data_IF_548529733548
#
_entry.id   IF_548529733548
#
_cell.length_a   1.000
_cell.length_b   1.000
_cell.length_c   1.000
_cell.angle_alpha   90.00
_cell.angle_beta   90.00
_cell.angle_gamma   90.00
#
_symmetry.space_group_name_H-M   'P 1'
#
loop_
_entity.id
_entity.type
_entity.pdbx_description
1 polymer ?
#
# COMPACT_ATOMS: atom_id res chain seq x y z
N UNK A 1 -15.50 -26.75 45.95
CA UNK A 1 -15.63 -25.08 45.39
C UNK A 1 -14.60 -25.49 44.18
N UNK A 2 -15.55 -25.41 43.14
CA UNK A 2 -14.86 -25.35 41.89
C UNK A 2 -14.21 -24.43 41.06
N UNK A 3 -13.25 -23.97 40.89
CA UNK A 3 -12.69 -22.91 40.00
C UNK A 3 -11.98 -23.68 38.96
N UNK A 4 -12.69 -23.12 37.57
CA UNK A 4 -12.32 -23.53 36.27
C UNK A 4 -11.08 -23.03 36.09
N UNK A 5 -10.39 -24.03 35.57
CA UNK A 5 -9.22 -23.52 34.78
C UNK A 5 -9.41 -23.75 33.30
N UNK A 6 -9.62 -22.11 32.34
CA UNK A 6 -10.43 -22.20 31.20
C UNK A 6 -9.82 -21.07 30.99
N UNK A 7 -8.60 -20.80 29.97
CA UNK A 7 -8.06 -19.91 29.07
C UNK A 7 -6.80 -20.88 28.99
N UNK A 8 -6.33 -21.56 27.80
CA UNK A 8 -5.09 -22.01 27.80
C UNK A 8 -5.26 -22.36 26.17
N UNK A 9 -5.99 -21.37 25.21
CA UNK A 9 -5.39 -21.58 23.80
C UNK A 9 -5.30 -20.33 23.20
N UNK A 10 -4.91 -19.03 23.48
CA UNK A 10 -4.93 -17.49 23.59
C UNK A 10 -3.32 -17.07 22.98
N UNK A 11 -2.16 -18.21 23.87
CA UNK A 11 -1.32 -17.59 24.48
C UNK A 11 -0.07 -17.51 23.14
N UNK A 12 -0.09 -18.80 22.16
CA UNK A 12 1.17 -18.84 21.71
C UNK A 12 1.57 -17.88 20.69
N UNK A 13 0.70 -17.16 20.12
CA UNK A 13 1.07 -16.35 18.78
C UNK A 13 1.70 -14.89 19.66
N UNK A 14 0.95 -14.75 20.65
CA UNK A 14 1.20 -13.69 21.82
C UNK A 14 2.91 -13.21 22.16
N UNK A 15 3.24 -14.83 23.20
CA UNK A 15 4.50 -15.16 23.28
C UNK A 15 5.45 -15.34 22.52
N UNK A 16 5.19 -16.17 20.83
CA UNK A 16 6.29 -16.20 19.92
C UNK A 16 6.62 -14.86 19.56
N UNK A 17 5.67 -13.60 19.07
CA UNK A 17 5.76 -12.06 18.46
C UNK A 17 6.39 -11.96 19.78
N UNK A 18 6.08 -11.64 20.84
CA UNK A 18 6.87 -10.84 22.01
C UNK A 18 8.26 -11.40 22.30
N UNK A 19 8.56 -12.76 22.54
CA UNK A 19 10.36 -13.34 22.39
C UNK A 19 11.44 -12.79 21.18
N UNK A 20 10.62 -12.71 19.56
CA UNK A 20 10.85 -12.46 18.95
C UNK A 20 11.36 -10.55 18.62
N UNK A 21 10.52 -9.77 19.26
CA UNK A 21 11.26 -8.46 19.81
C UNK A 21 12.38 -8.32 20.08
N UNK A 22 11.97 -9.27 21.32
CA UNK A 22 13.17 -9.02 22.73
C UNK A 22 14.82 -9.85 22.06
N UNK A 23 14.07 -11.35 21.20
CA UNK A 23 15.64 -11.21 20.62
C UNK A 23 16.27 -10.62 19.58
N UNK A 24 15.48 -9.37 19.04
CA UNK A 24 15.89 -8.50 18.20
C UNK A 24 16.70 -7.28 19.05
N UNK A 25 15.76 -6.73 19.72
CA UNK A 25 16.21 -5.70 20.74
C UNK A 25 17.35 -5.99 21.68
N UNK A 26 17.91 -7.53 22.01
CA UNK A 26 18.85 -7.91 22.98
C UNK A 26 20.25 -7.79 21.68
N UNK A 27 19.95 -7.79 20.75
CA UNK A 27 21.31 -8.08 19.25
C UNK A 27 21.44 -6.96 19.27
N UNK A 28 22.98 -6.17 19.85
CA UNK A 28 23.70 -5.17 19.62
C UNK A 28 23.57 -4.30 18.79
N UNK A 29 23.94 -5.32 17.16
CA UNK A 29 23.98 -4.86 15.72
C UNK A 29 22.52 -4.40 15.19
N UNK A 30 21.55 -5.04 15.65
CA UNK A 30 20.43 -5.03 14.91
C UNK A 30 19.29 -3.76 15.83
N UNK A 31 19.62 -3.19 16.59
CA UNK A 31 19.18 -1.95 17.70
C UNK A 31 19.82 -0.76 17.07
N UNK A 32 20.90 -0.83 16.34
CA UNK A 32 20.93 0.24 15.25
C UNK A 32 20.10 0.42 13.72
N UNK A 33 19.87 -0.52 13.43
CA UNK A 33 18.86 -0.90 12.08
C UNK A 33 17.58 -0.75 13.46
N UNK A 34 17.16 -0.97 13.99
CA UNK A 34 15.51 -0.91 14.71
C UNK A 34 15.68 0.97 15.10
N UNK A 35 16.54 1.18 15.53
CA UNK A 35 16.73 3.40 15.91
C UNK A 35 16.29 3.83 14.28
N UNK A 36 16.92 2.99 13.17
CA UNK A 36 17.01 3.80 11.88
C UNK A 36 15.84 3.69 11.28
N UNK A 37 15.14 2.35 11.50
CA UNK A 37 13.44 1.88 11.27
C UNK A 37 12.69 2.60 11.80
N UNK A 38 12.82 3.09 12.88
CA UNK A 38 11.55 3.54 13.82
C UNK A 38 11.87 5.02 13.47
N UNK A 39 13.37 5.72 13.51
CA UNK A 39 13.50 7.47 12.90
C UNK A 39 13.15 7.28 11.31
N UNK A 40 13.00 5.96 10.50
CA UNK A 40 12.61 6.23 8.79
C UNK A 40 11.13 6.14 8.94
N UNK A 41 10.75 5.52 9.68
CA UNK A 41 8.70 5.59 10.07
C UNK A 41 8.32 6.91 10.90
N UNK A 42 9.28 7.51 11.50
CA UNK A 42 8.70 8.75 11.74
C UNK A 42 8.61 9.86 10.69
N UNK A 43 10.39 10.03 9.96
CA UNK A 43 10.11 10.66 8.82
C UNK A 43 9.12 10.30 7.82
N UNK A 44 8.75 9.19 7.64
CA UNK A 44 7.97 8.96 6.38
C UNK A 44 6.36 9.18 6.73
N UNK A 45 6.21 9.03 8.15
CA UNK A 45 5.18 9.89 8.38
C UNK A 45 4.76 10.79 8.49
N UNK A 46 6.39 11.88 9.22
CA UNK A 46 5.65 12.91 8.98
C UNK A 46 5.72 13.93 7.52
N UNK A 47 6.92 12.88 6.90
CA UNK A 47 6.52 13.33 5.19
C UNK A 47 5.52 13.43 4.44
N UNK A 48 4.75 12.32 4.51
CA UNK A 48 3.26 11.69 4.34
C UNK A 48 2.20 12.76 4.96
N UNK A 49 2.22 13.81 6.21
CA UNK A 49 1.28 14.24 6.77
C UNK A 49 1.59 15.83 5.78
N UNK A 50 2.55 16.15 6.27
CA UNK A 50 3.55 17.33 5.35
C UNK A 50 2.77 17.16 3.79
N UNK A 51 3.00 16.34 2.99
CA UNK A 51 2.36 15.81 1.68
C UNK A 51 1.27 16.45 1.89
N UNK A 52 0.35 15.60 2.72
CA UNK A 52 -1.32 16.00 3.06
C UNK A 52 -1.79 17.55 2.99
N UNK A 53 -1.07 17.69 3.66
CA UNK A 53 -0.97 19.42 3.81
C UNK A 53 -0.60 20.42 2.88
N UNK A 54 0.13 19.79 2.34
CA UNK A 54 0.75 20.61 0.66
C UNK A 54 -0.52 20.84 -0.63
N UNK A 55 -0.82 19.26 -0.76
CA UNK A 55 -1.90 19.38 -1.70
C UNK A 55 -3.27 20.08 -0.51
N UNK A 56 -3.29 19.91 0.34
CA UNK A 56 -4.79 20.99 0.85
C UNK A 56 -4.26 22.31 0.40
N UNK A 57 -2.77 22.53 0.44
CA UNK A 57 -2.75 24.00 0.36
C UNK A 57 -2.80 24.40 -1.48
N UNK A 58 -2.69 23.47 -2.10
CA UNK A 58 -2.51 24.19 -3.71
C UNK A 58 -4.12 23.66 -3.98
N UNK A 59 -4.81 24.47 -4.11
CA UNK A 59 -6.03 24.81 -4.85
C UNK A 59 -6.10 24.59 -6.15
N UNK A 60 -5.70 24.46 -7.13
CA UNK A 60 -5.21 24.05 -8.38
C UNK A 60 -4.71 22.31 -8.79
N UNK A 61 -4.27 21.42 -7.17
CA UNK A 61 -3.88 20.33 -7.96
C UNK A 61 -5.68 19.66 -7.91
N UNK A 62 -6.79 19.69 -6.76
CA UNK A 62 -7.76 18.95 -6.87
C UNK A 62 -8.44 19.17 -8.28
N UNK A 63 -8.39 20.36 -8.77
CA UNK A 63 -9.19 20.85 -9.83
C UNK A 63 -8.67 20.29 -11.40
N UNK A 64 -6.85 20.61 -11.23
CA UNK A 64 -5.99 19.80 -12.11
C UNK A 64 -6.10 18.26 -12.42
N UNK A 65 -6.21 17.34 -11.31
CA UNK A 65 -6.14 16.04 -11.76
C UNK A 65 -8.03 15.78 -11.78
N UNK A 66 -8.73 16.92 -11.63
CA UNK A 66 -10.16 16.07 -12.16
C UNK A 66 -10.02 16.57 -13.54
N UNK A 67 -9.31 17.57 -14.14
CA UNK A 67 -8.79 18.29 -15.86
C UNK A 67 -8.51 17.35 -16.24
N UNK A 68 -7.53 16.38 -15.46
CA UNK A 68 -6.35 15.69 -16.28
C UNK A 68 -7.57 14.22 -16.23
N UNK A 69 -8.39 13.73 -15.32
CA UNK A 69 -9.32 12.75 -15.27
C UNK A 69 -10.04 12.96 -16.42
N UNK A 70 -10.90 13.66 -16.36
CA UNK A 70 -11.85 14.15 -17.46
C UNK A 70 -10.97 14.46 -18.90
N UNK A 71 -10.25 14.56 -19.23
CA UNK A 71 -9.12 14.95 -20.90
C UNK A 71 -8.75 13.91 -20.89
N UNK A 72 -8.35 12.59 -19.62
CA UNK A 72 -7.52 11.45 -19.92
C UNK A 72 -9.24 10.55 -20.26
N UNK A 73 -9.60 10.16 -19.43
CA UNK A 73 -10.81 9.48 -19.40
C UNK A 73 -11.83 9.91 -21.08
N UNK A 74 -11.87 11.22 -21.26
CA UNK A 74 -12.63 11.61 -22.96
C UNK A 74 -11.39 11.14 -23.82
N UNK A 75 -10.41 11.37 -23.86
CA UNK A 75 -9.21 10.80 -24.58
C UNK A 75 -9.41 9.24 -25.13
N UNK A 76 -9.44 8.57 -23.95
CA UNK A 76 -8.88 6.82 -23.66
C UNK A 76 -10.77 6.03 -24.26
N UNK A 77 -12.13 7.19 -23.82
CA UNK A 77 -13.25 6.59 -24.45
C UNK A 77 -13.32 6.66 -25.87
N UNK A 78 -12.54 7.69 -26.13
CA UNK A 78 -12.54 8.12 -27.59
C UNK A 78 -11.61 7.23 -28.79
N UNK A 79 -10.30 6.93 -28.01
CA UNK A 79 -9.17 5.69 -28.64
C UNK A 79 -9.68 4.42 -28.40
N UNK A 80 -10.34 3.89 -27.57
CA UNK A 80 -10.54 2.82 -26.88
C UNK A 80 -12.01 2.06 -27.14
N UNK A 81 -12.73 2.98 -26.92
CA UNK A 81 -14.23 2.22 -26.51
C UNK A 81 -15.12 2.71 -27.45
N UNK A 82 -15.18 3.50 -28.60
CA UNK A 82 -15.72 4.01 -29.53
C UNK A 82 -16.19 3.21 -30.52
N UNK A 83 -14.56 2.38 -31.31
CA UNK A 83 -14.57 2.17 -32.34
C UNK A 83 -14.59 0.27 -32.40
N UNK A 84 -15.18 -0.28 -33.14
CA UNK A 84 -14.64 -1.78 -32.85
C UNK A 84 -13.63 -2.35 -33.19
N UNK A 85 -12.44 -2.20 -33.91
CA UNK A 85 -10.94 -2.84 -33.32
C UNK A 85 -10.02 -2.27 -32.44
N UNK A 86 -10.81 -1.22 -32.03
CA UNK A 86 -9.83 -0.31 -30.86
C UNK A 86 -10.01 -1.07 -29.61
N UNK A 87 -11.50 -1.63 -29.39
CA UNK A 87 -11.85 -2.44 -28.42
C UNK A 87 -11.18 -4.07 -28.05
N UNK A 88 -11.26 -4.34 -29.43
CA UNK A 88 -10.47 -5.64 -29.76
C UNK A 88 -8.80 -5.27 -29.62
N UNK A 89 -8.62 -4.12 -30.01
CA UNK A 89 -6.91 -4.02 -29.17
C UNK A 89 -6.67 -3.60 -27.49
N UNK A 90 -7.71 -3.22 -27.13
CA UNK A 90 -7.67 -3.16 -25.93
C UNK A 90 -7.97 -4.18 -25.18
N UNK A 91 -8.94 -5.27 -25.56
CA UNK A 91 -8.71 -6.58 -24.99
C UNK A 91 -7.53 -7.70 -24.98
N UNK A 92 -7.01 -7.66 -25.91
CA UNK A 92 -6.06 -8.14 -26.38
C UNK A 92 -4.34 -7.69 -25.25
N UNK A 93 -4.54 -6.36 -25.71
CA UNK A 93 -3.75 -5.80 -24.67
C UNK A 93 -3.80 -5.77 -22.65
N UNK A 94 -5.35 -5.45 -22.42
CA UNK A 94 -5.41 -6.78 -21.34
C UNK A 94 -4.92 -7.62 -20.94
N UNK A 95 -5.48 -8.90 -22.25
CA UNK A 95 -5.24 -10.28 -22.05
C UNK A 95 -3.73 -10.31 -21.76
N UNK A 96 -2.78 -9.98 -22.82
CA UNK A 96 -1.55 -10.17 -22.51
C UNK A 96 -1.10 -9.55 -21.56
N UNK A 97 -1.10 -8.32 -20.62
CA UNK A 97 -0.76 -7.86 -19.28
C UNK A 97 -0.76 -9.16 -18.41
N UNK A 98 -2.36 -9.11 -18.16
CA UNK A 98 -2.93 -10.25 -17.14
C UNK A 98 -1.90 -11.75 -17.39
N UNK A 99 -1.63 -12.25 -18.72
CA UNK A 99 -0.70 -13.35 -19.24
C UNK A 99 0.74 -13.00 -18.62
N UNK A 100 1.50 -12.18 -18.72
CA UNK A 100 2.63 -11.76 -17.96
C UNK A 100 3.08 -11.09 -16.64
N UNK A 101 2.02 -11.15 -15.88
CA UNK A 101 1.88 -11.18 -14.62
C UNK A 101 1.80 -12.62 -14.00
N UNK A 102 1.16 -12.93 -14.57
CA UNK A 102 0.73 -14.81 -14.36
C UNK A 102 1.68 -15.39 -14.81
N UNK A 103 2.79 -15.21 -15.67
CA UNK A 103 3.76 -16.21 -15.89
C UNK A 103 3.27 -16.95 -17.15
N UNK A 104 1.93 -17.11 -17.80
CA UNK A 104 1.30 -18.00 -18.10
C UNK A 104 1.43 -17.39 -20.21
#
# INVERSE_FOLDING_TARGET
MVRASGKSSESSTDLDVVSSIQNVWDKSEDRLGLIGLSFAAIVALWASLNLITAIDKLPVVSSGFELVGILFSTWFTYRYLLFKPDREELSQIVKKSVADILGQ
#
